data_IF_158880280330
#
_entry.id   IF_158880280330
#
_cell.length_a   1.000
_cell.length_b   1.000
_cell.length_c   1.000
_cell.angle_alpha   90.00
_cell.angle_beta   90.00
_cell.angle_gamma   90.00
#
_symmetry.space_group_name_H-M   'P 1'
#
loop_
_entity.id
_entity.type
_entity.pdbx_description
1 polymer ?
#
# COMPACT_ATOMS: atom_id res chain seq x y z
N UNK A 1 -0.14 -12.06 -3.28
CA UNK A 1 -1.53 -10.82 -3.18
C UNK A 1 -2.49 -11.95 -3.98
N UNK A 2 -3.95 -12.09 -3.88
CA UNK A 2 -4.94 -12.97 -4.48
C UNK A 2 -4.18 -13.44 -5.75
N UNK A 3 -3.75 -12.49 -6.66
CA UNK A 3 -3.36 -12.69 -7.88
C UNK A 3 -2.27 -13.21 -8.13
N UNK A 4 -1.69 -13.77 -6.91
CA UNK A 4 -0.39 -14.69 -6.91
C UNK A 4 -0.41 -16.24 -7.29
N UNK A 5 -1.53 -16.39 -6.84
CA UNK A 5 -2.49 -17.54 -6.76
C UNK A 5 -2.61 -18.43 -7.89
N UNK A 6 -2.70 -19.91 -7.69
CA UNK A 6 -3.12 -20.27 -9.65
C UNK A 6 -4.18 -19.66 -9.84
N UNK A 7 -4.66 -19.33 -11.34
CA UNK A 7 -5.52 -19.36 -12.52
C UNK A 7 -6.11 -17.91 -11.47
N UNK A 8 -5.54 -17.12 -10.74
CA UNK A 8 -6.41 -16.17 -9.88
C UNK A 8 -6.21 -14.78 -10.53
N UNK A 9 -4.97 -14.46 -11.45
CA UNK A 9 -4.72 -13.22 -11.97
C UNK A 9 -5.69 -12.98 -12.71
N UNK A 10 -6.25 -13.70 -13.88
CA UNK A 10 -7.28 -13.18 -14.39
C UNK A 10 -8.77 -12.31 -13.63
N UNK A 11 -8.92 -12.82 -12.93
CA UNK A 11 -10.00 -12.76 -12.05
C UNK A 11 -9.91 -11.41 -10.65
N UNK A 12 -8.82 -10.93 -10.89
CA UNK A 12 -7.83 -10.48 -9.32
C UNK A 12 -8.04 -8.48 -10.10
N UNK A 13 -7.91 -7.73 -9.13
CA UNK A 13 -7.80 -6.35 -9.25
C UNK A 13 -7.54 -6.17 -8.37
N UNK A 14 -6.14 -6.31 -8.16
CA UNK A 14 -5.07 -5.87 -6.73
C UNK A 14 -5.17 -4.35 -6.22
N UNK A 15 -5.75 -3.38 -5.61
CA UNK A 15 -5.37 -1.99 -5.21
C UNK A 15 -4.44 -1.84 -4.23
N UNK A 16 -3.81 -0.73 -4.02
CA UNK A 16 -2.78 -0.34 -2.78
C UNK A 16 -3.12 1.03 -2.65
N UNK A 17 -2.30 1.62 -1.51
CA UNK A 17 -2.61 2.66 -1.29
C UNK A 17 -1.74 3.20 -0.33
N UNK A 18 -0.87 4.82 -1.58
CA UNK A 18 0.38 4.96 -1.02
C UNK A 18 -0.06 5.83 0.57
N UNK A 19 -0.97 6.40 0.66
CA UNK A 19 -0.87 6.81 2.68
C UNK A 19 -1.28 6.03 3.31
N UNK A 20 -1.18 4.54 3.22
CA UNK A 20 -0.68 3.56 4.18
C UNK A 20 0.83 3.53 4.29
N UNK A 21 0.71 2.57 2.83
CA UNK A 21 2.38 2.59 2.57
C UNK A 21 3.03 3.33 3.52
N UNK A 22 3.23 4.91 3.22
CA UNK A 22 4.44 5.64 3.35
C UNK A 22 4.20 6.41 4.40
N UNK A 23 3.06 5.84 5.06
CA UNK A 23 2.28 7.10 6.31
C UNK A 23 2.15 8.28 5.89
N UNK A 24 1.14 8.76 4.35
CA UNK A 24 1.42 10.03 3.45
C UNK A 24 -0.37 10.05 3.63
N UNK A 25 -1.39 9.66 4.68
CA UNK A 25 -2.96 9.77 4.12
C UNK A 25 -3.30 10.75 3.27
N UNK A 26 -3.20 12.08 3.67
CA UNK A 26 -3.53 13.34 2.77
C UNK A 26 -3.16 12.91 1.31
N UNK A 27 -2.51 12.22 0.93
CA UNK A 27 -1.79 12.55 -0.55
C UNK A 27 -2.81 11.84 -1.56
N UNK A 28 -3.10 11.15 -0.98
CA UNK A 28 -4.61 10.57 -1.85
C UNK A 28 -4.15 9.65 -3.20
N UNK A 29 -2.95 9.17 -2.88
CA UNK A 29 -2.45 8.32 -4.42
C UNK A 29 -2.95 6.74 -3.78
N UNK A 30 -2.88 6.56 -5.12
CA UNK A 30 -3.56 4.54 -5.09
C UNK A 30 -3.11 4.00 -6.50
N UNK A 31 -3.02 3.40 -6.70
CA UNK A 31 -3.63 2.69 -7.89
C UNK A 31 -3.71 1.11 -8.11
N UNK A 32 -4.48 0.49 -9.20
CA UNK A 32 -4.93 -0.95 -9.31
C UNK A 32 -3.91 -1.43 -10.20
N UNK A 33 -3.71 -2.63 -10.05
CA UNK A 33 -3.00 -3.72 -10.90
C UNK A 33 -3.95 -5.30 -11.22
N UNK A 34 -4.09 -5.25 -12.56
CA UNK A 34 -4.39 -6.77 -13.02
C UNK A 34 -5.13 -6.97 -14.31
N UNK A 35 -5.55 -7.57 -15.25
CA UNK A 35 -5.70 -8.07 -16.33
C UNK A 35 -6.19 -7.07 -16.71
N UNK A 36 -6.29 -7.00 -18.54
CA UNK A 36 -6.63 -5.86 -19.13
C UNK A 36 -7.77 -5.56 -19.27
N UNK A 37 -8.84 -6.41 -19.44
CA UNK A 37 -10.30 -6.03 -19.26
C UNK A 37 -10.87 -6.06 -18.09
N UNK A 38 -10.22 -6.28 -16.80
CA UNK A 38 -10.81 -5.30 -15.85
C UNK A 38 -10.05 -4.06 -15.39
N UNK A 39 -8.59 -3.56 -15.71
CA UNK A 39 -8.54 -2.27 -15.25
C UNK A 39 -8.63 -1.29 -16.51
N UNK A 40 -9.17 -2.04 -17.78
CA UNK A 40 -10.04 -0.91 -18.64
C UNK A 40 -11.05 -0.67 -18.27
N UNK A 41 -11.99 -1.45 -17.67
CA UNK A 41 -13.27 -1.05 -16.69
C UNK A 41 -12.97 -0.07 -15.55
N UNK A 42 -12.05 -0.05 -15.07
CA UNK A 42 -11.52 1.15 -14.42
C UNK A 42 -10.97 2.46 -14.58
N UNK A 43 -10.27 2.01 -15.50
CA UNK A 43 -9.83 3.77 -16.65
C UNK A 43 -10.93 4.05 -17.09
N UNK A 44 -12.04 3.76 -17.81
CA UNK A 44 -13.55 3.76 -18.12
C UNK A 44 -14.19 4.80 -17.32
N UNK A 45 -14.50 4.55 -16.29
CA UNK A 45 -14.86 5.28 -15.09
C UNK A 45 -14.46 6.18 -14.81
N UNK A 46 -12.83 5.98 -14.61
CA UNK A 46 -11.80 7.09 -13.87
C UNK A 46 -12.08 8.29 -14.73
N UNK A 47 -12.15 8.19 -15.74
CA UNK A 47 -12.17 9.44 -17.27
C UNK A 47 -13.16 10.40 -16.66
N UNK A 48 -14.46 9.64 -16.35
CA UNK A 48 -15.53 10.57 -16.11
C UNK A 48 -15.62 10.79 -14.56
N UNK A 49 -15.13 10.35 -13.29
CA UNK A 49 -15.39 10.51 -12.10
C UNK A 49 -13.91 11.82 -11.92
N UNK A 50 -13.01 11.19 -12.19
CA UNK A 50 -11.52 12.29 -11.65
C UNK A 50 -10.38 12.62 -12.53
N UNK A 51 -11.12 12.05 -14.14
CA UNK A 51 -9.73 12.02 -14.96
C UNK A 51 -8.82 12.07 -14.77
N UNK A 52 -7.49 12.84 -14.12
CA UNK A 52 -6.84 12.75 -13.28
C UNK A 52 -6.17 12.18 -12.17
N UNK A 53 -5.00 12.00 -12.28
CA UNK A 53 -4.36 12.05 -10.24
C UNK A 53 -3.38 13.36 -10.10
N UNK A 54 -3.55 13.65 -8.69
CA UNK A 54 -2.12 15.10 -8.97
C UNK A 54 -1.13 14.50 -8.88
N UNK A 55 -0.88 15.24 -10.38
CA UNK A 55 1.01 15.04 -11.42
C UNK A 55 2.23 15.04 -10.22
N UNK A 56 2.30 16.28 -8.95
CA UNK A 56 3.31 15.97 -8.28
C UNK A 56 3.22 14.77 -6.83
N UNK A 57 2.27 14.63 -6.51
CA UNK A 57 1.79 13.15 -5.62
C UNK A 57 2.33 12.03 -6.39
N UNK A 58 1.61 11.81 -7.69
CA UNK A 58 2.24 10.82 -8.62
C UNK A 58 3.76 10.38 -9.01
N UNK A 59 4.41 11.85 -8.49
CA UNK A 59 6.05 11.35 -9.26
C UNK A 59 7.22 11.53 -7.29
N UNK A 60 6.04 12.22 -6.81
CA UNK A 60 6.87 11.42 -4.94
C UNK A 60 6.72 10.55 -4.99
N UNK A 61 5.43 10.01 -4.86
CA UNK A 61 4.53 8.28 -4.74
C UNK A 61 5.86 7.25 -5.69
N UNK A 62 5.97 7.73 -7.18
CA UNK A 62 7.28 7.16 -7.64
C UNK A 62 8.40 7.22 -7.45
N UNK A 63 9.25 8.01 -7.24
CA UNK A 63 10.24 7.99 -6.14
C UNK A 63 10.31 7.51 -4.65
N UNK A 64 9.02 7.77 -4.20
CA UNK A 64 8.71 6.81 -2.85
C UNK A 64 9.31 5.40 -3.09
N UNK A 65 8.59 4.54 -4.33
CA UNK A 65 8.33 3.07 -4.25
C UNK A 65 10.05 2.61 -4.63
N UNK A 66 10.74 3.56 -5.50
CA UNK A 66 12.27 2.73 -5.96
C UNK A 66 13.40 3.12 -4.64
N UNK A 67 13.01 4.30 -4.12
CA UNK A 67 13.76 4.22 -2.66
C UNK A 67 13.59 3.68 -1.03
N UNK A 68 12.34 3.06 -1.41
CA UNK A 68 11.75 2.21 -0.37
C UNK A 68 12.24 0.85 -0.54
N UNK A 69 13.06 0.97 -1.52
CA UNK A 69 14.04 -0.79 -1.57
C UNK A 69 15.27 -0.48 -0.96
N UNK A 70 15.57 0.69 -1.07
CA UNK A 70 16.62 0.99 -0.05
C UNK A 70 17.24 1.11 1.30
N UNK A 71 18.93 0.56 2.22
CA UNK A 71 18.29 0.67 3.30
C UNK A 71 17.92 1.81 4.18
N UNK A 72 17.02 2.12 5.37
CA UNK A 72 16.49 2.31 6.01
C UNK A 72 16.34 2.62 7.42
N UNK A 73 17.25 3.27 8.39
CA UNK A 73 17.43 3.65 9.58
C UNK A 73 17.77 2.39 10.05
N UNK A 74 18.77 1.50 9.95
CA UNK A 74 19.54 0.74 10.12
C UNK A 74 18.43 -0.92 9.86
N UNK A 75 17.84 -1.03 8.60
CA UNK A 75 16.76 -2.58 8.37
C UNK A 75 17.70 -2.11 6.54
N UNK A 76 17.31 -2.92 6.17
CA UNK A 76 17.36 -3.83 4.53
C UNK A 76 16.61 -2.91 3.55
N UNK A 77 15.28 -2.26 4.09
CA UNK A 77 14.45 -1.30 3.23
C UNK A 77 13.49 -0.27 4.33
N UNK A 78 12.96 0.56 3.83
CA UNK A 78 11.81 1.14 4.72
C UNK A 78 10.83 0.27 5.10
N UNK A 79 10.59 -0.61 4.24
CA UNK A 79 9.31 -1.75 4.51
C UNK A 79 9.92 -2.84 5.71
N UNK A 80 10.83 -3.00 5.81
CA UNK A 80 11.76 -3.54 7.09
C UNK A 80 11.49 -3.02 8.05
N UNK A 81 11.59 -2.24 7.87
CA UNK A 81 11.64 -0.89 8.88
C UNK A 81 10.34 -0.62 9.19
N UNK A 82 9.14 -0.11 8.82
CA UNK A 82 8.18 -0.43 8.73
C UNK A 82 7.28 -1.47 9.32
N UNK A 83 8.04 -2.75 8.75
CA UNK A 83 7.11 -4.14 9.72
C UNK A 83 7.77 -3.81 11.24
N UNK A 84 8.88 -4.03 11.60
CA UNK A 84 9.67 -4.03 13.16
C UNK A 84 8.71 -3.11 13.96
N UNK A 85 8.54 -1.69 13.21
CA UNK A 85 8.06 -0.62 14.18
C UNK A 85 6.64 -1.01 14.49
N UNK A 86 6.11 -1.09 13.04
CA UNK A 86 4.46 -1.55 13.87
C UNK A 86 4.23 -3.13 14.68
N UNK A 87 5.38 -3.94 14.13
CA UNK A 87 5.48 -5.37 15.31
C UNK A 87 5.64 -4.94 16.86
N UNK A 88 6.64 -3.97 17.24
CA UNK A 88 6.94 -3.28 18.46
C UNK A 88 5.73 -2.40 19.17
N UNK A 89 5.05 -1.69 18.16
CA UNK A 89 3.57 -1.07 18.49
C UNK A 89 2.86 -2.04 19.08
N UNK A 90 2.13 -3.00 18.05
CA UNK A 90 1.10 -3.75 18.09
C UNK A 90 1.82 -4.40 19.31
N UNK A 91 2.92 -5.42 19.45
CA UNK A 91 3.64 -5.88 20.78
C UNK A 91 3.13 -5.19 22.35
N UNK A 92 3.44 -3.81 22.36
CA UNK A 92 2.95 -3.14 23.55
C UNK A 92 1.78 -3.18 23.77
N UNK A 93 0.96 -2.97 22.66
CA UNK A 93 -0.44 -2.65 22.55
C UNK A 93 -1.46 -4.46 23.15
N UNK A 94 -0.84 -5.20 22.48
CA UNK A 94 -1.35 -6.34 23.06
C UNK A 94 -1.17 -7.04 24.13
N UNK A 95 -0.03 -7.04 24.64
CA UNK A 95 0.19 -7.35 25.75
C UNK A 95 -0.02 -6.11 27.13
N UNK A 96 -0.85 -4.95 27.25
CA UNK A 96 -0.80 -4.05 28.00
C UNK A 96 -2.36 -4.75 27.90
N UNK A 97 -3.31 -4.81 26.86
CA UNK A 97 -4.77 -4.99 26.89
C UNK A 97 -4.57 -6.67 27.59
N UNK A 98 -3.86 -7.61 27.32
CA UNK A 98 -3.98 -8.74 28.22
C UNK A 98 -4.03 -8.60 29.43
N UNK A 99 -2.89 -7.56 30.42
CA UNK A 99 -3.03 -7.23 31.37
C UNK A 99 -3.65 -6.79 32.07
N UNK A 100 -4.65 -5.94 31.25
CA UNK A 100 -6.19 -5.75 31.56
C UNK A 100 -7.08 -6.49 31.86
N UNK A 101 -7.27 -7.94 31.18
CA UNK A 101 -8.04 -8.88 30.86
C UNK A 101 -8.84 -8.63 30.06
N UNK A 102 -8.46 -7.94 28.87
CA UNK A 102 -9.19 -8.11 27.44
C UNK A 102 -8.46 -8.90 26.63
N UNK A 103 -8.80 -10.04 26.03
CA UNK A 103 -8.67 -11.25 25.08
C UNK A 103 -9.19 -11.37 24.31
#
# INVERSE_FOLDING_TARGET
>A
SIASLPNMYEHTLTLNSSGKTFSCTGWKVGWAVGPPNLTRAVTAVQQWVNFSAPTPNQDAIAMCLTKAREPYKGKESYYAYLASEYKRKRDILVDTLKIAGIT
#
